data_IF_957146147522
#
_entry.id   IF_957146147522
#
_cell.length_a   1.000
_cell.length_b   1.000
_cell.length_c   1.000
_cell.angle_alpha   90.00
_cell.angle_beta   90.00
_cell.angle_gamma   90.00
#
_symmetry.space_group_name_H-M   'P 1'
#
loop_
_entity.id
_entity.type
_entity.pdbx_description
1 polymer ?
#
# COMPACT_ATOMS: atom_id res chain seq x y z
N UNK A 1 7.51 -7.86 12.15
CA UNK A 1 5.76 -7.48 11.40
C UNK A 1 6.39 -6.66 10.47
N UNK A 2 6.46 -6.81 9.02
CA UNK A 2 6.24 -6.06 7.94
C UNK A 2 5.67 -4.45 8.24
N UNK A 3 6.56 -3.27 7.85
CA UNK A 3 5.49 -1.98 8.26
C UNK A 3 5.48 -1.48 6.81
N UNK A 4 6.65 -1.90 5.63
CA UNK A 4 6.56 -1.43 4.17
C UNK A 4 6.88 -2.71 3.24
N UNK A 5 6.35 -3.00 1.99
CA UNK A 5 6.53 -3.33 0.93
C UNK A 5 6.76 -2.23 0.15
N UNK A 6 7.89 -3.15 -1.29
CA UNK A 6 7.64 -2.28 -2.45
C UNK A 6 7.96 -3.18 -3.58
N UNK A 7 8.13 -2.43 -4.86
CA UNK A 7 8.41 -3.19 -5.84
C UNK A 7 7.54 -4.36 -6.38
N UNK A 8 8.09 -5.33 -6.91
CA UNK A 8 6.60 -6.67 -7.50
C UNK A 8 6.02 -7.01 -6.69
N UNK A 9 6.57 -7.38 -5.24
CA UNK A 9 6.00 -7.78 -4.13
C UNK A 9 4.65 -7.13 -3.96
N UNK A 10 5.08 -6.13 -3.83
CA UNK A 10 3.91 -5.14 -3.40
C UNK A 10 2.70 -4.98 -4.82
N UNK A 11 3.36 -4.61 -5.61
CA UNK A 11 1.99 -4.91 -6.96
C UNK A 11 1.43 -6.10 -6.81
N UNK A 12 2.41 -7.43 -6.80
CA UNK A 12 1.30 -8.62 -7.06
C UNK A 12 0.51 -8.16 -5.47
N UNK A 13 1.00 -8.37 -4.85
CA UNK A 13 -0.04 -8.06 -3.35
C UNK A 13 -1.18 -7.08 -3.79
N UNK A 14 -1.15 -5.90 -4.15
CA UNK A 14 -2.03 -5.20 -4.40
C UNK A 14 -3.09 -5.45 -5.35
N UNK A 15 -2.44 -6.01 -6.33
CA UNK A 15 -3.40 -7.07 -7.42
C UNK A 15 -4.62 -7.52 -7.07
N UNK A 16 -4.25 -8.93 -6.41
CA UNK A 16 -4.68 -10.09 -6.01
C UNK A 16 -5.22 -9.89 -4.02
N UNK A 17 -4.39 -9.06 -3.47
CA UNK A 17 -5.54 -9.91 -2.22
C UNK A 17 -5.53 -7.73 -1.41
N UNK A 18 -5.56 -6.95 -1.27
CA UNK A 18 -6.13 -5.75 -1.73
C UNK A 18 -7.01 -4.99 -2.72
N UNK A 19 -8.18 -4.45 -1.48
CA UNK A 19 -9.54 -3.66 -1.88
C UNK A 19 -9.27 -2.27 -1.77
N UNK A 20 -9.42 -1.35 -2.45
CA UNK A 20 -9.47 0.14 -2.22
C UNK A 20 -10.57 0.20 -1.23
N UNK A 21 -10.22 0.54 0.20
CA UNK A 21 -11.13 1.16 1.50
C UNK A 21 -11.88 2.56 0.79
N UNK A 22 -10.38 3.29 0.68
CA UNK A 22 -11.04 4.89 0.92
C UNK A 22 -9.99 5.33 0.31
N UNK A 23 -9.99 6.95 -0.35
CA UNK A 23 -8.97 7.65 -0.35
C UNK A 23 -8.62 8.97 1.25
N UNK A 24 -7.55 8.87 1.56
CA UNK A 24 -7.18 9.73 2.99
C UNK A 24 -7.26 11.46 2.70
N UNK A 25 -7.53 11.79 3.65
CA UNK A 25 -7.38 13.64 3.56
C UNK A 25 -6.30 14.01 2.72
N UNK A 26 -5.40 13.32 2.60
CA UNK A 26 -4.23 13.22 1.50
C UNK A 26 -3.82 13.11 -0.02
N UNK A 27 -5.31 12.06 -0.03
CA UNK A 27 -5.66 11.86 -1.42
C UNK A 27 -4.94 10.63 -1.61
N UNK A 28 -4.18 10.31 -1.13
CA UNK A 28 -3.69 8.53 -1.03
C UNK A 28 -4.82 7.65 -0.84
N UNK A 29 -4.19 6.43 -1.63
CA UNK A 29 -5.33 5.51 -1.69
C UNK A 29 -5.06 4.47 -0.51
N UNK A 30 -6.05 4.23 0.20
CA UNK A 30 -6.16 2.97 1.55
C UNK A 30 -6.53 1.83 0.98
N UNK A 31 -5.65 0.67 0.79
CA UNK A 31 -6.64 -0.61 0.49
C UNK A 31 -6.24 -1.46 1.86
N UNK A 32 -7.61 -2.43 2.02
CA UNK A 32 -7.80 -3.39 3.12
C UNK A 32 -7.39 -4.66 2.33
N UNK A 33 -6.50 -5.56 2.91
CA UNK A 33 -6.73 -6.77 2.95
C UNK A 33 -8.08 -7.71 3.74
N UNK A 34 -8.90 -8.25 2.76
CA UNK A 34 -10.10 -8.60 3.72
C UNK A 34 -9.56 -9.84 4.55
N UNK A 35 -8.50 -11.18 3.96
CA UNK A 35 -7.77 -12.07 4.53
C UNK A 35 -7.48 -11.55 6.23
N UNK A 36 -6.55 -10.60 6.03
CA UNK A 36 -5.97 -10.25 7.31
C UNK A 36 -6.28 -9.09 8.21
N UNK A 37 -7.40 -8.35 7.57
CA UNK A 37 -7.76 -7.20 8.17
C UNK A 37 -6.80 -6.22 8.28
N UNK A 38 -5.92 -6.29 7.80
CA UNK A 38 -4.86 -5.27 7.64
C UNK A 38 -4.90 -3.78 6.62
N UNK A 39 -4.83 -3.00 6.86
CA UNK A 39 -4.47 -1.65 5.61
C UNK A 39 -3.31 -1.32 5.53
N UNK A 40 -3.33 -1.15 3.71
CA UNK A 40 -2.26 -0.70 3.81
C UNK A 40 -2.33 0.54 2.81
N UNK A 41 -1.19 1.97 2.51
CA UNK A 41 -1.20 3.10 2.13
C UNK A 41 -0.58 3.12 0.54
N UNK A 42 -0.84 2.97 -0.64
CA UNK A 42 -0.22 3.42 -2.14
C UNK A 42 0.71 4.41 -1.97
N UNK A 43 1.99 4.54 -1.37
CA UNK A 43 3.00 5.50 -2.13
C UNK A 43 3.36 5.79 -3.61
N UNK A 44 2.91 6.81 -4.40
CA UNK A 44 2.81 7.28 -5.47
C UNK A 44 4.73 7.79 -6.23
N UNK A 45 4.98 8.34 -4.76
CA UNK A 45 6.34 8.93 -4.70
C UNK A 45 7.18 8.85 -3.86
N UNK A 46 7.40 7.55 -3.52
CA UNK A 46 8.02 6.84 -2.37
C UNK A 46 9.66 7.12 -2.02
N UNK A 47 9.88 8.35 -1.40
CA UNK A 47 11.10 9.07 -1.14
C UNK A 47 12.50 8.23 -1.00
N UNK A 48 13.26 7.82 -1.78
CA UNK A 48 14.35 6.40 -1.74
C UNK A 48 13.92 5.37 -2.21
N UNK A 49 13.22 5.62 -3.61
CA UNK A 49 12.94 4.29 -4.73
C UNK A 49 12.91 5.21 -6.12
N UNK A 50 12.90 4.23 -6.94
CA UNK A 50 12.71 5.02 -8.49
C UNK A 50 11.70 5.42 -8.72
N UNK A 51 11.36 6.51 -9.63
CA UNK A 51 10.14 6.39 -9.73
C UNK A 51 8.62 6.19 -10.40
N UNK A 52 9.14 4.75 -10.44
CA UNK A 52 8.33 3.90 -10.78
C UNK A 52 7.97 2.45 -9.65
N UNK A 53 8.49 2.78 -8.86
CA UNK A 53 8.44 1.71 -7.83
C UNK A 53 7.15 1.63 -6.39
N UNK A 54 6.07 0.52 -6.98
CA UNK A 54 4.86 0.70 -5.89
C UNK A 54 5.48 0.25 -4.84
N UNK A 55 5.30 0.95 -3.50
CA UNK A 55 5.38 1.03 -2.18
C UNK A 55 4.12 0.91 -1.52
N UNK A 56 4.02 0.18 -0.53
CA UNK A 56 2.75 0.12 -0.03
C UNK A 56 3.42 -0.11 1.56
N UNK A 57 2.41 1.46 2.61
CA UNK A 57 2.93 0.83 3.86
C UNK A 57 2.02 0.76 4.76
N UNK A 58 2.09 0.30 5.68
CA UNK A 58 1.43 -0.19 6.65
C UNK A 58 0.41 1.27 7.39
N UNK A 59 -1.05 1.13 7.14
CA UNK A 59 -1.68 2.07 8.02
C UNK A 59 -1.29 1.73 9.51
N UNK A 60 -0.76 2.72 10.03
CA UNK A 60 -0.90 2.71 11.84
C UNK A 60 -1.95 3.71 12.10
N UNK A 61 -2.92 3.00 12.90
CA UNK A 61 -4.00 3.35 13.75
C UNK A 61 -3.77 4.59 14.40
#
# INVERSE_FOLDING_TARGET
MLNVMSGEVAREYLRYHLEVERTDGMGRKVHRCEDSGISWIEERRPSGYGDDVTVLRRAVD
#
